data_IF_224204311045
#
_entry.id   IF_224204311045
#
_cell.length_a   1.000
_cell.length_b   1.000
_cell.length_c   1.000
_cell.angle_alpha   90.00
_cell.angle_beta   90.00
_cell.angle_gamma   90.00
#
_symmetry.space_group_name_H-M   'P 1'
#
loop_
_entity.id
_entity.type
_entity.pdbx_description
1 polymer ?
#
# COMPACT_ATOMS: atom_id res chain seq x y z
N UNK A 1 11.10 -6.66 8.86
CA UNK A 1 12.05 -7.72 10.20
C UNK A 1 12.93 -6.99 10.88
N UNK A 2 12.99 -6.98 11.78
CA UNK A 2 14.37 -6.08 12.85
C UNK A 2 15.66 -6.96 12.83
N UNK A 3 16.51 -7.03 12.46
CA UNK A 3 17.64 -7.69 12.29
C UNK A 3 18.51 -7.95 10.75
N UNK A 4 19.71 -7.54 10.51
CA UNK A 4 20.77 -7.78 9.46
C UNK A 4 19.82 -9.50 8.89
N UNK A 5 19.34 -9.12 7.29
CA UNK A 5 18.75 -10.40 6.60
C UNK A 5 19.62 -10.93 5.52
N UNK A 6 20.65 -11.03 5.80
CA UNK A 6 22.12 -11.05 4.41
C UNK A 6 21.60 -11.91 3.43
N UNK A 7 21.24 -13.34 4.10
CA UNK A 7 20.94 -14.64 3.20
C UNK A 7 19.86 -14.31 1.94
N UNK A 8 19.01 -13.27 2.27
CA UNK A 8 17.62 -13.72 1.59
C UNK A 8 17.55 -11.86 0.82
N UNK A 9 18.27 -11.07 1.24
CA UNK A 9 18.13 -9.49 1.03
C UNK A 9 19.81 -8.98 0.75
N UNK A 10 20.88 -9.77 0.44
CA UNK A 10 22.48 -9.15 0.34
C UNK A 10 22.67 -8.15 0.96
N UNK A 11 24.05 -8.22 1.40
CA UNK A 11 25.05 -7.79 1.49
C UNK A 11 25.11 -6.38 2.40
N UNK A 12 23.80 -5.41 2.33
CA UNK A 12 23.97 -4.23 2.91
C UNK A 12 22.61 -3.92 4.34
N UNK A 13 22.41 -4.98 4.73
CA UNK A 13 20.84 -4.80 5.66
C UNK A 13 21.07 -4.78 7.06
N UNK A 14 22.25 -3.82 7.39
CA UNK A 14 22.68 -4.01 8.36
C UNK A 14 21.73 -3.13 9.45
N UNK A 15 21.01 -1.80 9.30
CA UNK A 15 20.04 -1.20 9.69
C UNK A 15 18.57 -2.43 9.75
N UNK A 16 18.17 -3.38 8.55
CA UNK A 16 16.92 -4.11 8.38
C UNK A 16 16.14 -3.73 7.23
N UNK A 17 15.37 -4.66 7.00
CA UNK A 17 14.56 -4.70 5.54
C UNK A 17 13.23 -4.48 6.22
N UNK A 18 12.66 -2.95 4.82
CA UNK A 18 11.43 -2.88 5.11
C UNK A 18 10.85 -3.96 3.36
N UNK A 19 9.99 -4.93 3.73
CA UNK A 19 9.77 -5.31 2.50
C UNK A 19 8.45 -5.51 2.28
N UNK A 20 7.58 -4.18 0.88
CA UNK A 20 6.72 -3.89 0.93
C UNK A 20 5.79 -4.95 -0.23
N UNK A 21 5.15 -5.97 -0.36
CA UNK A 21 4.25 -6.72 -0.93
C UNK A 21 3.08 -6.52 -1.35
N UNK A 22 2.90 -6.01 -2.93
CA UNK A 22 1.69 -5.60 -3.48
C UNK A 22 0.75 -6.63 -3.57
N UNK A 23 -0.52 -6.61 -3.54
CA UNK A 23 -1.66 -7.53 -3.69
C UNK A 23 -2.04 -7.92 -4.79
N UNK A 24 -2.03 -9.12 -5.30
CA UNK A 24 -2.06 -9.89 -6.57
C UNK A 24 -3.41 -9.60 -6.98
N UNK A 25 -3.58 -9.61 -8.11
CA UNK A 25 -5.14 -9.53 -9.35
C UNK A 25 -5.77 -10.78 -8.90
N UNK A 26 -7.24 -10.45 -8.41
CA UNK A 26 -8.00 -11.42 -8.15
C UNK A 26 -8.56 -12.07 -8.92
N UNK A 27 -9.36 -13.59 -9.47
CA UNK A 27 -10.31 -14.07 -9.98
C UNK A 27 -11.50 -13.66 -9.94
N UNK A 28 -12.09 -12.45 -9.66
CA UNK A 28 -13.04 -12.29 -9.06
C UNK A 28 -13.34 -10.51 -9.40
N UNK A 29 -14.43 -9.97 -10.10
CA UNK A 29 -14.53 -8.62 -10.20
C UNK A 29 -14.39 -8.28 -8.86
N UNK A 30 -13.90 -7.20 -7.80
CA UNK A 30 -14.14 -6.78 -6.43
C UNK A 30 -13.74 -5.32 -7.04
N UNK A 31 -14.55 -4.30 -5.87
CA UNK A 31 -13.68 -3.30 -5.62
C UNK A 31 -14.27 -2.64 -4.48
N UNK A 32 -12.99 -1.18 -4.17
CA UNK A 32 -12.94 -1.04 -2.54
C UNK A 32 -12.74 0.12 -2.32
N UNK A 33 -13.59 1.10 -1.25
CA UNK A 33 -13.56 2.41 -0.89
C UNK A 33 -13.19 2.76 0.35
N UNK A 34 -12.20 3.45 0.53
CA UNK A 34 -11.92 3.74 1.94
C UNK A 34 -12.39 5.53 2.10
N UNK A 35 -13.02 5.91 3.09
CA UNK A 35 -12.62 7.16 3.43
C UNK A 35 -12.12 7.80 4.70
N UNK A 36 -11.20 8.24 5.47
CA UNK A 36 -11.06 8.67 6.62
C UNK A 36 -11.03 9.76 6.56
N UNK A 37 -11.98 10.35 8.00
CA UNK A 37 -11.32 11.90 8.82
C UNK A 37 -10.55 11.58 10.09
N UNK A 38 -10.11 12.15 10.53
CA UNK A 38 -9.22 12.81 11.70
C UNK A 38 -9.02 13.82 11.89
N UNK A 39 -8.39 13.69 13.28
CA UNK A 39 -7.77 15.01 13.74
C UNK A 39 -6.51 15.85 13.17
N UNK A 40 -6.67 17.46 13.06
CA UNK A 40 -6.14 18.32 12.80
C UNK A 40 -6.07 18.23 11.14
N UNK A 41 -7.08 18.40 10.59
CA UNK A 41 -7.76 18.21 9.55
C UNK A 41 -7.02 17.01 8.54
N UNK A 42 -6.63 15.96 8.99
CA UNK A 42 -6.72 14.44 8.91
C UNK A 42 -7.41 14.31 7.46
N UNK A 43 -7.26 13.79 6.16
CA UNK A 43 -8.48 13.34 5.44
C UNK A 43 -7.91 12.56 4.40
N UNK A 44 -7.83 11.14 4.59
CA UNK A 44 -7.33 10.48 3.83
C UNK A 44 -8.86 9.73 2.56
N UNK A 45 -8.31 9.15 1.44
CA UNK A 45 -9.42 8.57 0.39
C UNK A 45 -8.66 7.28 0.02
N UNK A 46 -8.97 5.78 0.06
CA UNK A 46 -8.54 5.16 -0.87
C UNK A 46 -9.20 4.59 -1.73
N UNK A 47 -8.63 3.80 -2.84
CA UNK A 47 -10.06 3.31 -3.82
C UNK A 47 -9.19 1.75 -4.52
N UNK A 48 -9.86 0.64 -4.56
CA UNK A 48 -8.42 -0.70 -5.29
C UNK A 48 -10.04 -0.72 -6.33
N UNK A 49 -9.66 -1.28 -7.34
CA UNK A 49 -10.82 -2.11 -8.73
C UNK A 49 -9.58 -2.93 -9.06
N UNK A 50 -10.07 -4.73 -9.23
CA UNK A 50 -10.03 -5.56 -9.64
C UNK A 50 -10.83 -6.24 -10.42
N UNK A 51 -10.25 -6.50 -11.57
CA UNK A 51 -10.79 -6.95 -12.84
C UNK A 51 -10.43 -8.25 -13.42
N UNK A 52 -10.88 -9.20 -13.49
CA UNK A 52 -10.04 -10.20 -14.41
C UNK A 52 -10.59 -10.03 -15.40
N UNK A 53 -9.79 -10.06 -16.42
CA UNK A 53 -10.17 -9.71 -17.95
C UNK A 53 -10.44 -11.01 -18.99
N UNK A 54 -9.79 -12.15 -18.35
CA UNK A 54 -10.13 -13.87 -18.80
C UNK A 54 -9.55 -14.50 -17.72
N UNK A 55 -9.66 -16.02 -18.58
CA UNK A 55 -8.98 -17.20 -16.97
C UNK A 55 -7.61 -16.85 -16.72
N UNK A 56 -6.44 -15.99 -17.55
CA UNK A 56 -5.12 -16.39 -17.58
C UNK A 56 -4.35 -14.51 -16.66
N UNK A 57 -5.58 -13.59 -17.20
CA UNK A 57 -5.15 -12.54 -17.27
C UNK A 57 -5.84 -11.43 -16.07
N UNK A 58 -5.51 -11.03 -14.99
CA UNK A 58 -6.46 -10.14 -14.23
C UNK A 58 -5.88 -8.96 -14.47
N UNK A 59 -6.29 -7.74 -14.05
CA UNK A 59 -5.71 -6.06 -13.74
C UNK A 59 -6.22 -5.92 -12.22
N UNK A 60 -5.32 -5.70 -11.50
CA UNK A 60 -5.74 -4.66 -10.52
C UNK A 60 -4.98 -3.10 -10.34
N UNK A 61 -5.97 -2.41 -9.76
CA UNK A 61 -5.41 -0.74 -9.38
C UNK A 61 -5.55 -0.56 -8.08
N UNK A 62 -5.19 0.39 -7.72
CA UNK A 62 -5.14 0.96 -5.92
C UNK A 62 -4.67 1.88 -6.33
N UNK A 63 -5.48 3.22 -5.35
CA UNK A 63 -5.62 4.30 -5.32
C UNK A 63 -5.12 5.10 -3.73
N UNK A 64 -4.59 5.49 -3.15
CA UNK A 64 -4.49 5.97 -2.14
C UNK A 64 -3.94 7.68 -2.28
N UNK A 65 -4.88 8.12 -1.15
CA UNK A 65 -4.90 10.09 -1.39
C UNK A 65 -4.96 10.31 0.43
N UNK A 66 -3.76 10.70 0.70
CA UNK A 66 -3.23 11.42 2.48
C UNK A 66 -3.15 12.64 1.86
N UNK A 67 -3.83 13.47 2.78
CA UNK A 67 -3.28 14.91 3.37
C UNK A 67 -3.82 15.05 4.81
N UNK A 68 -3.00 15.80 5.49
CA UNK A 68 -2.75 16.10 6.76
C UNK A 68 -1.98 17.12 7.23
N UNK A 69 -2.25 18.27 7.55
CA UNK A 69 -1.60 19.33 8.30
C UNK A 69 -0.64 18.95 9.00
N UNK A 70 0.45 19.98 8.87
CA UNK A 70 1.83 19.66 10.04
C UNK A 70 1.85 20.25 11.47
N UNK A 71 1.84 19.59 12.69
CA UNK A 71 1.57 20.58 13.84
C UNK A 71 2.48 21.51 14.14
N UNK A 72 3.75 21.87 13.24
CA UNK A 72 4.62 22.82 13.05
C UNK A 72 3.91 23.97 12.67
N UNK A 73 3.48 24.52 13.49
CA UNK A 73 3.12 26.58 12.84
C UNK A 73 4.59 27.25 13.56
N UNK A 74 5.31 27.63 11.98
CA UNK A 74 6.28 28.49 12.55
C UNK A 74 5.53 29.81 12.64
#
# INVERSE_FOLDING_TARGET
>A
LRGPQGTLYGRNTTAGVVNVISHEPGDTREGALGVELGNHDSRKASGMLNVPVNDALALRAALAVDRRDSLLRN
#
